data_IF_270902654557
#
_entry.id   IF_270902654557
#
_cell.length_a   1.000
_cell.length_b   1.000
_cell.length_c   1.000
_cell.angle_alpha   90.00
_cell.angle_beta   90.00
_cell.angle_gamma   90.00
#
_symmetry.space_group_name_H-M   'P 1'
#
loop_
_entity.id
_entity.type
_entity.pdbx_description
1 polymer ?
#
# COMPACT_ATOMS: atom_id res chain seq x y z
N UNK A 1 26.32 -2.55 -4.03
CA UNK A 1 26.01 -1.41 -4.01
C UNK A 1 24.88 -1.76 -5.11
N UNK A 2 23.96 -1.04 -4.32
CA UNK A 2 21.73 -1.45 -5.08
C UNK A 2 22.17 0.15 -6.18
N UNK A 3 21.80 -0.52 -7.69
CA UNK A 3 21.13 0.72 -8.56
C UNK A 3 20.66 0.07 -9.29
N UNK A 4 19.55 1.36 -10.33
CA UNK A 4 18.54 0.95 -10.88
C UNK A 4 18.47 1.88 -11.98
N UNK A 5 18.16 2.09 -13.03
CA UNK A 5 17.69 2.65 -14.06
C UNK A 5 15.83 2.34 -14.61
N UNK A 6 15.53 3.41 -14.46
CA UNK A 6 14.28 3.90 -15.05
C UNK A 6 13.65 5.07 -15.49
N UNK A 7 12.82 5.29 -16.57
CA UNK A 7 12.15 6.55 -17.06
C UNK A 7 11.50 7.19 -15.74
N UNK A 8 11.94 8.63 -16.01
CA UNK A 8 11.44 9.55 -14.47
C UNK A 8 10.29 9.90 -14.39
N UNK A 9 9.22 9.66 -15.72
CA UNK A 9 7.69 9.51 -15.46
C UNK A 9 7.25 8.13 -14.64
N UNK A 10 7.54 7.31 -14.97
CA UNK A 10 7.24 5.63 -14.09
C UNK A 10 7.98 6.14 -12.76
N UNK A 11 9.33 5.97 -12.83
CA UNK A 11 9.56 6.29 -11.54
C UNK A 11 8.98 7.31 -10.56
N UNK A 12 8.83 8.07 -10.94
CA UNK A 12 7.96 9.34 -10.16
C UNK A 12 6.64 8.87 -9.97
N UNK A 13 5.70 8.19 -10.84
CA UNK A 13 4.37 7.44 -10.43
C UNK A 13 4.66 6.54 -9.50
N UNK A 14 5.90 5.36 -9.37
CA UNK A 14 6.08 4.72 -8.73
C UNK A 14 6.08 5.15 -6.97
N UNK A 15 7.34 6.37 -7.13
CA UNK A 15 7.58 6.57 -5.47
C UNK A 15 5.86 7.61 -5.44
N UNK A 16 5.17 8.10 -6.34
CA UNK A 16 4.17 8.48 -5.43
C UNK A 16 3.15 7.60 -4.75
N UNK A 17 2.73 6.45 -5.53
CA UNK A 17 2.55 5.01 -5.09
C UNK A 17 2.82 4.80 -3.97
N UNK A 18 3.90 4.67 -3.74
CA UNK A 18 4.95 4.00 -2.82
C UNK A 18 4.79 5.20 -1.07
N UNK A 19 4.89 6.39 -1.44
CA UNK A 19 4.44 7.19 -0.60
C UNK A 19 2.70 7.23 -0.06
N UNK A 20 2.01 6.73 -0.39
CA UNK A 20 0.60 6.48 -0.07
C UNK A 20 0.36 6.48 1.20
N UNK A 21 1.08 5.42 1.81
CA UNK A 21 0.96 5.50 3.10
C UNK A 21 1.64 5.75 4.02
N UNK A 22 2.34 7.21 3.71
CA UNK A 22 3.01 7.71 4.58
C UNK A 22 2.20 8.73 4.93
N UNK A 23 2.48 8.81 6.24
CA UNK A 23 2.00 10.60 6.75
C UNK A 23 2.69 11.02 7.00
N UNK A 24 2.70 12.13 6.63
CA UNK A 24 3.60 13.35 6.78
C UNK A 24 3.84 14.01 7.99
N UNK A 25 2.57 14.02 8.93
CA UNK A 25 2.69 14.18 10.38
C UNK A 25 3.77 13.56 11.31
N UNK A 26 3.96 12.34 10.81
CA UNK A 26 5.15 11.48 11.50
C UNK A 26 5.97 11.95 11.84
N UNK A 27 6.65 12.16 13.46
CA UNK A 27 7.24 12.24 14.23
C UNK A 27 8.98 11.61 14.15
N UNK A 28 8.96 9.99 13.78
CA UNK A 28 9.55 9.09 13.83
C UNK A 28 10.61 9.58 12.25
N UNK A 29 11.71 9.49 12.52
CA UNK A 29 12.55 10.34 11.26
C UNK A 29 12.35 8.51 9.95
N UNK A 30 12.27 7.35 10.44
CA UNK A 30 12.35 6.31 9.67
C UNK A 30 10.82 6.06 9.06
N UNK A 31 10.18 6.63 9.69
CA UNK A 31 9.23 6.96 8.69
C UNK A 31 8.52 7.87 7.68
N UNK A 32 9.51 8.62 7.79
CA UNK A 32 9.68 10.09 6.68
C UNK A 32 10.32 9.37 5.82
N UNK A 33 10.46 7.96 5.67
CA UNK A 33 11.31 7.68 4.43
C UNK A 33 10.23 6.63 3.12
N UNK A 34 10.69 7.16 2.00
CA UNK A 34 10.57 5.81 0.95
C UNK A 34 11.47 4.55 1.19
N UNK A 35 11.75 3.61 1.08
CA UNK A 35 11.93 2.42 0.79
C UNK A 35 12.22 1.71 -0.54
N UNK A 36 13.54 1.35 -0.65
CA UNK A 36 13.16 0.87 -2.07
C UNK A 36 14.27 -0.20 -1.92
N UNK A 37 13.85 -1.35 -3.03
CA UNK A 37 14.98 -2.76 -3.34
C UNK A 37 14.79 -2.93 -4.65
N UNK A 38 15.86 -3.30 -4.88
CA UNK A 38 16.31 -4.48 -5.92
C UNK A 38 16.68 -5.88 -5.58
N UNK A 39 15.85 -6.64 -6.49
CA UNK A 39 15.78 -8.10 -5.83
C UNK A 39 16.93 -8.51 -7.15
N UNK A 40 16.90 -9.36 -6.82
CA UNK A 40 18.07 -10.44 -7.75
C UNK A 40 17.70 -10.42 -9.13
N UNK A 41 16.50 -10.58 -9.65
CA UNK A 41 15.86 -10.68 -10.80
C UNK A 41 15.91 -9.73 -11.41
N UNK A 42 16.34 -8.21 -10.75
CA UNK A 42 16.00 -7.06 -11.37
C UNK A 42 14.25 -6.48 -11.00
N UNK A 43 13.58 -6.90 -10.28
CA UNK A 43 12.57 -6.20 -9.68
C UNK A 43 12.83 -5.13 -8.99
N UNK A 44 12.15 -3.89 -8.79
CA UNK A 44 12.38 -3.05 -8.10
C UNK A 44 10.91 -2.65 -7.52
N UNK A 45 11.36 -3.02 -5.83
CA UNK A 45 9.85 -2.59 -5.01
C UNK A 45 10.14 -0.73 -4.40
N UNK A 46 9.06 -0.39 -4.51
CA UNK A 46 8.94 0.92 -2.98
C UNK A 46 7.86 0.46 -1.76
N UNK A 47 8.45 1.24 -0.72
CA UNK A 47 7.58 1.27 0.18
C UNK A 47 7.50 2.09 1.12
N UNK A 48 6.39 2.33 1.84
CA UNK A 48 6.20 3.87 2.80
C UNK A 48 5.65 2.40 3.94
N UNK A 49 5.38 3.43 4.69
CA UNK A 49 4.24 3.12 6.45
C UNK A 49 4.50 4.27 7.18
N UNK A 50 3.04 4.03 7.96
CA UNK A 50 2.93 4.68 9.06
C UNK A 50 2.81 4.06 10.25
N UNK A 51 3.27 2.77 10.05
CA UNK A 51 3.21 1.47 10.95
C UNK A 51 2.10 0.68 11.04
N UNK A 52 0.87 1.64 10.72
CA UNK A 52 -0.54 0.70 10.65
C UNK A 52 -1.15 0.96 9.33
N UNK A 53 -0.13 1.82 7.85
CA UNK A 53 -0.94 0.97 6.68
C UNK A 53 0.71 0.75 5.87
N UNK A 54 1.06 0.01 5.45
CA UNK A 54 1.88 -0.57 4.37
C UNK A 54 1.82 -0.55 2.97
N UNK A 55 2.58 0.44 1.74
CA UNK A 55 1.58 0.05 0.61
C UNK A 55 3.58 -0.09 0.40
N UNK A 56 3.30 -1.35 -0.74
CA UNK A 56 4.32 -1.74 -1.60
C UNK A 56 3.94 -1.80 -3.23
N UNK A 57 4.78 -1.14 -3.78
CA UNK A 57 4.55 -1.10 -5.52
C UNK A 57 5.52 -1.97 -6.07
N UNK A 58 5.64 -2.62 -6.95
CA UNK A 58 6.70 -3.00 -8.14
C UNK A 58 6.52 -3.02 -9.32
N UNK A 59 8.09 -2.92 -9.80
CA UNK A 59 8.05 -3.28 -11.14
C UNK A 59 8.76 -3.65 -11.84
N UNK A 60 8.91 -4.54 -13.16
CA UNK A 60 10.02 -4.91 -13.50
C UNK A 60 10.54 -3.57 -15.03
N UNK A 61 10.14 -2.54 -15.00
CA UNK A 61 10.18 -1.79 -16.08
C UNK A 61 11.45 -1.27 -16.32
N UNK A 62 12.67 -1.49 -15.10
CA UNK A 62 13.70 -1.05 -14.40
C UNK A 62 15.00 -1.73 -14.71
N UNK A 63 15.74 -1.11 -15.52
CA UNK A 63 16.78 -1.94 -16.48
C UNK A 63 18.76 -1.26 -16.06
N UNK A 64 19.72 -1.44 -16.11
CA UNK A 64 20.79 -1.48 -15.57
C UNK A 64 20.68 -1.70 -13.51
N UNK A 65 20.19 -3.07 -13.62
CA UNK A 65 19.62 -3.26 -12.17
C UNK A 65 21.10 -3.99 -11.38
N UNK A 66 21.18 -3.68 -10.28
CA UNK A 66 22.11 -4.23 -9.35
C UNK A 66 21.16 -4.43 -7.82
N UNK A 67 21.62 -5.79 -7.52
CA UNK A 67 20.57 -6.10 -6.25
C UNK A 67 20.84 -5.26 -4.93
N UNK A 68 20.19 -4.57 -4.19
CA UNK A 68 20.47 -4.09 -2.64
C UNK A 68 18.90 -3.47 -1.87
N UNK A 69 19.44 -2.64 -0.60
CA UNK A 69 18.41 -1.81 -0.69
C UNK A 69 18.64 -0.88 0.48
N UNK A 70 17.84 0.03 -0.13
CA UNK A 70 18.14 1.51 0.67
C UNK A 70 16.92 2.49 0.80
N UNK A 71 16.83 3.70 1.71
CA UNK A 71 15.96 4.39 2.11
C UNK A 71 16.41 5.67 1.59
N UNK A 72 15.18 6.71 1.12
CA UNK A 72 15.51 8.06 0.51
C UNK A 72 14.57 9.03 1.82
N UNK A 73 14.82 10.22 2.12
CA UNK A 73 14.00 11.43 2.73
C UNK A 73 13.13 11.71 1.42
N UNK A 74 11.63 11.44 2.18
CA UNK A 74 10.48 12.63 1.52
C UNK A 74 10.90 13.63 0.57
N UNK A 75 11.62 14.40 1.65
CA UNK A 75 11.80 15.74 0.85
C UNK A 75 12.89 15.66 -0.22
N UNK A 76 13.92 14.31 -0.17
CA UNK A 76 14.33 14.23 -1.23
C UNK A 76 14.43 13.94 -2.47
N UNK A 77 12.96 13.22 -2.31
CA UNK A 77 12.21 12.83 -3.57
C UNK A 77 11.51 13.90 -4.37
N UNK A 78 12.04 15.28 -3.95
CA UNK A 78 11.01 15.94 -4.77
C UNK A 78 12.36 16.79 -6.00
N UNK A 79 13.64 15.91 -6.08
CA UNK A 79 14.60 16.21 -6.90
C UNK A 79 14.27 15.52 -7.90
N UNK A 80 13.73 14.36 -8.02
CA UNK A 80 13.51 13.44 -8.69
C UNK A 80 12.19 13.71 -9.87
N UNK A 81 11.52 14.55 -9.41
CA UNK A 81 10.16 15.08 -9.53
C UNK A 81 10.51 16.50 -10.93
N UNK A 82 11.72 16.93 -10.88
CA UNK A 82 11.80 17.74 -11.52
C UNK A 82 12.68 17.22 -12.87
N UNK A 83 13.17 15.86 -12.91
CA UNK A 83 14.12 15.09 -13.54
C UNK A 83 12.91 14.86 -15.26
N UNK A 84 13.56 14.38 -16.19
CA UNK A 84 13.14 14.19 -17.39
C UNK A 84 13.89 13.44 -18.27
N UNK A 85 13.73 12.15 -18.96
CA UNK A 85 14.36 10.73 -19.55
C UNK A 85 15.04 9.96 -18.89
N UNK A 86 15.35 9.34 -18.67
CA UNK A 86 16.54 7.87 -17.76
C UNK A 86 16.95 8.38 -16.63
N UNK A 87 16.38 7.72 -15.17
CA UNK A 87 17.01 8.53 -13.94
C UNK A 87 17.58 6.83 -13.51
N UNK A 88 19.34 7.23 -13.35
CA UNK A 88 19.43 6.35 -12.35
C UNK A 88 19.82 6.11 -10.85
N UNK A 89 18.99 6.00 -10.31
CA UNK A 89 19.80 5.83 -8.78
C UNK A 89 20.98 5.12 -8.25
N UNK A 90 21.83 5.16 -7.75
CA UNK A 90 23.21 4.26 -7.50
C UNK A 90 23.27 4.64 -6.19
N UNK A 91 23.71 3.80 -5.26
CA UNK A 91 24.18 3.64 -4.12
C UNK A 91 25.98 3.98 -4.15
N UNK A 92 26.58 4.85 -3.76
CA UNK A 92 27.57 5.76 -3.46
C UNK A 92 28.31 5.76 -2.33
N UNK A 93 27.48 4.82 -1.10
CA UNK A 93 28.38 4.86 -0.09
C UNK A 93 29.46 4.16 0.38
N UNK A 94 30.41 4.93 1.02
CA UNK A 94 31.59 4.39 1.73
C UNK A 94 31.69 4.00 3.11
N UNK A 95 32.20 3.46 4.09
CA UNK A 95 32.91 3.44 5.34
C UNK A 95 32.00 4.49 6.15
N UNK A 96 32.28 5.56 5.40
CA UNK A 96 32.43 7.21 6.54
C UNK A 96 31.20 7.46 5.82
N UNK A 97 30.74 7.35 4.54
CA UNK A 97 29.48 8.64 3.80
C UNK A 97 28.32 7.57 3.44
N UNK A 98 27.15 7.83 3.97
CA UNK A 98 25.94 6.93 3.33
C UNK A 98 25.12 8.19 1.92
N UNK A 99 25.62 7.69 1.27
CA UNK A 99 25.16 8.60 -0.05
C UNK A 99 24.42 7.65 -1.53
N UNK A 100 23.93 8.35 -1.84
CA UNK A 100 22.88 8.20 -2.71
C UNK A 100 23.06 8.99 -4.16
N UNK A 101 23.38 9.01 -5.47
CA UNK A 101 23.77 9.48 -6.76
C UNK A 101 22.52 9.16 -7.54
N UNK A 102 21.89 10.52 -7.62
CA UNK A 102 20.62 10.37 -8.93
C UNK A 102 21.13 11.00 -10.02
N UNK A 103 21.24 10.20 -10.88
CA UNK A 103 22.02 10.86 -12.24
C UNK A 103 20.73 11.08 -14.08
N UNK A 104 20.82 12.17 -14.67
CA UNK A 104 19.68 12.09 -15.34
C UNK A 104 20.39 12.90 -16.79
N UNK A 105 20.85 12.10 -17.71
CA UNK A 105 21.67 12.75 -18.57
C UNK A 105 23.12 13.11 -17.99
N UNK A 106 23.63 14.52 -18.10
CA UNK A 106 24.10 15.17 -17.23
C UNK A 106 24.70 15.61 -16.39
N UNK A 107 23.29 15.90 -15.68
CA UNK A 107 23.00 16.40 -14.33
C UNK A 107 23.69 14.92 -13.60
N UNK A 108 24.05 15.20 -12.01
CA UNK A 108 24.46 13.97 -11.36
C UNK A 108 24.06 15.27 -9.97
N UNK A 109 22.70 14.81 -8.85
CA UNK A 109 22.71 15.12 -7.70
C UNK A 109 23.08 14.15 -6.44
N UNK A 110 23.72 14.08 -5.10
CA UNK A 110 24.27 13.51 -4.43
C UNK A 110 23.62 13.72 -3.12
N UNK A 111 22.16 12.84 -2.74
CA UNK A 111 21.60 13.46 -1.77
C UNK A 111 22.11 12.06 -0.67
N UNK A 112 21.96 12.25 0.78
CA UNK A 112 22.44 11.04 1.83
C UNK A 112 21.05 9.82 1.77
N UNK A 113 21.68 8.91 1.82
CA UNK A 113 21.19 7.71 2.18
C UNK A 113 20.92 6.95 3.12
N UNK A 114 19.41 6.82 3.52
CA UNK A 114 19.08 6.46 4.64
C UNK A 114 19.27 4.63 5.03
N UNK A 115 20.52 4.15 6.25
CA UNK A 115 20.82 3.15 5.95
C UNK A 115 20.32 1.74 6.93
N UNK A 116 19.26 2.47 8.03
CA UNK A 116 18.56 1.58 8.59
C UNK A 116 17.32 1.21 7.45
N UNK A 117 17.36 -0.03 7.27
CA UNK A 117 16.49 -0.96 6.22
C UNK A 117 15.55 -1.87 6.96
N UNK A 118 15.34 -1.40 8.07
CA UNK A 118 14.73 -2.80 9.05
C UNK A 118 12.99 -2.51 8.86
N UNK A 119 12.50 -1.29 8.15
CA UNK A 119 10.90 -1.31 7.92
C UNK A 119 10.98 -2.06 6.59
N UNK A 120 10.25 -3.02 6.75
CA UNK A 120 9.40 -4.05 5.85
C UNK A 120 7.54 -4.26 6.19
N UNK A 121 7.44 -4.72 4.81
CA UNK A 121 5.83 -5.20 4.94
C UNK A 121 5.75 -6.31 6.01
N UNK A 122 4.67 -6.03 6.79
CA UNK A 122 4.44 -7.06 8.08
C UNK A 122 4.46 -8.43 6.93
N UNK A 123 4.81 -9.64 7.34
CA UNK A 123 4.60 -11.20 7.11
C UNK A 123 2.89 -11.45 7.18
N UNK A 124 2.63 -12.06 6.72
CA UNK A 124 1.21 -12.83 7.27
C UNK A 124 1.69 -13.59 8.00
N UNK A 125 0.42 -14.27 8.98
CA UNK A 125 0.80 -15.55 10.10
C UNK A 125 0.84 -16.99 8.77
N UNK A 126 0.78 -18.02 9.60
CA UNK A 126 0.05 -19.01 8.72
C UNK A 126 -1.33 -18.92 9.14
N UNK A 127 -2.13 -18.07 9.43
CA UNK A 127 -3.61 -18.27 9.59
C UNK A 127 -3.70 -17.62 8.28
N UNK A 128 -3.17 -17.29 7.65
CA UNK A 128 -3.97 -16.40 6.33
C UNK A 128 -4.80 -16.41 5.71
N UNK A 129 -5.69 -16.07 5.64
CA UNK A 129 -7.11 -16.74 4.35
C UNK A 129 -7.17 -15.91 3.00
N UNK A 130 -7.38 -16.28 2.03
CA UNK A 130 -7.81 -15.39 0.76
C UNK A 130 -9.40 -15.78 0.84
N UNK A 131 -9.97 -14.17 1.12
CA UNK A 131 -11.48 -14.21 1.65
C UNK A 131 -12.08 -13.43 0.12
N UNK A 132 -11.84 -13.10 -0.50
CA UNK A 132 -12.20 -11.92 -1.81
C UNK A 132 -11.62 -11.99 -2.91
N UNK A 133 -11.65 -12.27 -4.28
CA UNK A 133 -10.97 -11.74 -5.10
C UNK A 133 -12.21 -10.92 -6.07
N UNK A 134 -12.01 -9.65 -6.64
CA UNK A 134 -12.91 -8.87 -7.13
C UNK A 134 -11.56 -7.89 -8.29
N UNK A 135 -11.96 -6.26 -8.60
CA UNK A 135 -11.01 -5.80 -9.50
C UNK A 135 -10.77 -4.56 -8.74
N UNK A 136 -9.91 -3.76 -9.06
CA UNK A 136 -9.44 -2.52 -8.82
C UNK A 136 -10.40 -1.36 -8.86
N UNK A 137 -10.99 -1.52 -10.12
CA UNK A 137 -11.83 -0.45 -10.45
C UNK A 137 -13.30 -0.41 -9.21
N UNK A 138 -13.67 -2.04 -9.25
CA UNK A 138 -14.75 -2.04 -8.20
C UNK A 138 -14.48 -2.22 -6.89
N UNK A 139 -13.51 -2.33 -6.32
CA UNK A 139 -13.31 -1.93 -4.84
C UNK A 139 -12.82 -0.86 -4.48
N UNK A 140 -12.19 0.20 -5.04
CA UNK A 140 -11.86 1.52 -5.20
C UNK A 140 -13.51 2.34 -5.40
N UNK A 141 -14.23 2.12 -6.29
CA UNK A 141 -15.40 2.81 -6.25
C UNK A 141 -16.68 2.60 -5.29
N UNK A 142 -16.36 1.00 -4.87
CA UNK A 142 -17.48 0.66 -3.42
C UNK A 142 -16.87 1.28 -1.98
N UNK A 143 -15.59 1.52 -2.26
CA UNK A 143 -15.37 1.97 -0.82
C UNK A 143 -15.23 3.38 -1.15
N UNK A 144 -14.95 4.19 -2.14
CA UNK A 144 -15.72 5.65 -2.25
C UNK A 144 -16.55 5.96 -1.85
N UNK A 145 -17.71 5.01 -2.63
CA UNK A 145 -19.31 5.19 -2.24
C UNK A 145 -19.62 5.02 -0.63
N UNK A 146 -19.16 4.08 -0.07
CA UNK A 146 -19.79 3.54 1.27
C UNK A 146 -18.74 4.87 2.23
N UNK A 147 -17.83 5.13 1.87
CA UNK A 147 -17.09 6.50 2.86
C UNK A 147 -17.93 7.33 3.20
N UNK A 148 -19.18 7.61 2.48
CA UNK A 148 -20.11 8.73 3.00
C UNK A 148 -20.91 8.67 3.48
N UNK A 149 -20.80 7.15 4.79
CA UNK A 149 -21.43 6.35 5.78
C UNK A 149 -20.80 5.69 6.56
N UNK A 150 -18.96 5.86 6.44
CA UNK A 150 -18.68 5.63 7.56
C UNK A 150 -18.38 7.00 8.56
N UNK A 151 -17.95 6.51 10.18
CA UNK A 151 -17.44 7.75 10.40
C UNK A 151 -15.73 7.78 10.19
N UNK A 152 -15.41 9.17 10.42
CA UNK A 152 -13.84 9.45 9.64
C UNK A 152 -12.86 9.18 11.12
N UNK A 153 -13.63 9.73 12.09
CA UNK A 153 -12.84 9.47 13.73
C UNK A 153 -13.62 9.19 14.76
N UNK A 154 -14.23 8.16 15.04
CA UNK A 154 -14.97 7.69 15.87
C UNK A 154 -14.16 7.33 16.71
N UNK A 155 -14.72 7.55 18.39
CA UNK A 155 -14.26 6.61 19.86
C UNK A 155 -14.29 5.32 19.29
N UNK A 156 -15.27 4.87 18.80
CA UNK A 156 -16.32 3.93 18.62
C UNK A 156 -15.74 3.12 16.92
N UNK A 157 -14.51 2.52 17.26
CA UNK A 157 -13.89 2.12 15.59
C UNK A 157 -14.00 1.48 15.14
N UNK A 158 -15.61 0.46 15.26
CA UNK A 158 -16.60 -0.39 14.58
C UNK A 158 -17.10 0.65 13.65
N UNK A 159 -16.97 2.04 13.62
CA UNK A 159 -17.99 3.07 12.88
C UNK A 159 -16.73 3.80 11.96
N UNK A 160 -15.65 3.07 12.08
CA UNK A 160 -14.61 3.98 10.98
C UNK A 160 -14.01 2.95 10.23
N UNK A 161 -15.16 1.45 10.30
CA UNK A 161 -14.46 0.80 9.23
C UNK A 161 -15.55 -0.04 8.17
N UNK A 162 -15.43 -0.26 6.84
CA UNK A 162 -16.32 -1.06 5.78
C UNK A 162 -16.49 -2.30 6.15
N UNK A 163 -17.47 -3.05 6.69
CA UNK A 163 -17.39 -4.46 7.04
C UNK A 163 -17.99 -4.93 6.22
N UNK A 164 -16.93 -6.27 5.49
CA UNK A 164 -17.23 -6.45 4.40
C UNK A 164 -17.64 -8.19 5.13
N UNK A 165 -18.93 -8.55 5.70
CA UNK A 165 -19.41 -9.61 5.29
C UNK A 165 -19.76 -10.74 4.75
N UNK A 166 -18.94 -11.84 4.64
CA UNK A 166 -18.62 -12.97 3.90
C UNK A 166 -20.17 -13.82 3.88
N UNK A 167 -20.79 -13.94 5.07
CA UNK A 167 -21.71 -14.84 5.08
C UNK A 167 -22.95 -13.89 4.78
N UNK A 168 -23.03 -12.99 5.01
CA UNK A 168 -24.00 -12.28 4.26
C UNK A 168 -24.23 -11.55 2.55
N UNK A 169 -23.21 -11.70 2.51
CA UNK A 169 -22.50 -11.40 0.78
C UNK A 169 -22.83 -10.24 0.43
N UNK A 170 -22.45 -9.39 1.40
CA UNK A 170 -22.61 -7.64 1.47
C UNK A 170 -21.49 -6.78 2.51
N UNK A 171 -21.02 -6.06 2.12
CA UNK A 171 -20.21 -4.62 2.35
C UNK A 171 -20.92 -3.82 3.36
N UNK A 172 -21.09 -3.61 4.54
CA UNK A 172 -21.56 -2.85 5.43
C UNK A 172 -21.17 -1.74 5.85
N UNK A 173 -21.37 -0.30 6.05
CA UNK A 173 -21.04 0.68 6.45
C UNK A 173 -21.83 1.62 7.14
N UNK A 174 -21.67 2.12 8.65
CA UNK A 174 -22.59 2.95 8.86
C UNK A 174 -21.93 4.51 9.72
N UNK A 175 -22.71 5.27 10.41
CA UNK A 175 -21.98 5.95 10.83
C UNK A 175 -23.18 6.62 11.91
N UNK A 176 -23.64 5.85 13.45
CA UNK A 176 -24.74 6.20 13.73
C UNK A 176 -25.90 6.93 13.43
N UNK A 177 -26.11 7.19 12.02
CA UNK A 177 -27.04 7.84 11.47
C UNK A 177 -27.68 7.17 10.67
N UNK A 178 -27.15 6.73 9.33
CA UNK A 178 -26.96 6.08 8.30
C UNK A 178 -26.39 5.02 8.20
N UNK A 179 -27.00 3.87 7.27
CA UNK A 179 -26.35 2.68 7.12
C UNK A 179 -26.22 2.66 5.53
N UNK A 180 -25.44 2.07 4.98
CA UNK A 180 -25.37 1.59 3.30
C UNK A 180 -24.85 0.50 3.24
N UNK A 181 -25.60 -0.72 2.54
CA UNK A 181 -25.49 -2.11 2.07
C UNK A 181 -24.79 -1.91 0.43
N UNK A 182 -23.49 -2.91 0.33
CA UNK A 182 -23.65 -3.29 -0.96
C UNK A 182 -22.92 -4.47 -0.82
N UNK A 183 -23.65 -4.76 -2.34
CA UNK A 183 -23.97 -6.59 -2.30
C UNK A 183 -22.20 -6.73 -2.62
N UNK A 184 -21.88 -8.49 -2.80
CA UNK A 184 -21.09 -8.83 -3.11
C UNK A 184 -21.25 -10.09 -3.98
N UNK A 185 -22.80 -10.20 -4.48
CA UNK A 185 -23.06 -11.39 -5.31
C UNK A 185 -22.59 -11.60 -6.42
N UNK A 186 -21.63 -10.62 -6.79
CA UNK A 186 -21.05 -10.74 -8.34
C UNK A 186 -19.59 -10.87 -8.34
N UNK A 187 -19.07 -10.83 -6.96
CA UNK A 187 -17.85 -10.88 -6.58
C UNK A 187 -17.26 -12.52 -5.88
N UNK A 188 -16.34 -12.83 -6.44
CA UNK A 188 -15.52 -14.43 -6.49
C UNK A 188 -15.40 -14.34 -4.22
N UNK A 189 -16.27 -14.23 -3.81
CA UNK A 189 -16.17 -14.74 -2.23
C UNK A 189 -15.67 -16.14 -2.51
N UNK A 190 -14.41 -16.00 -1.79
CA UNK A 190 -13.91 -17.24 -1.18
C UNK A 190 -14.06 -18.48 -0.10
N UNK A 191 -15.53 -18.84 -0.43
CA UNK A 191 -15.66 -19.99 0.87
C UNK A 191 -15.34 -21.22 1.21
N UNK A 192 -14.02 -21.11 1.22
CA UNK A 192 -13.24 -22.14 1.69
C UNK A 192 -14.14 -22.87 3.44
N UNK A 193 -14.24 -23.98 3.51
CA UNK A 193 -14.31 -24.36 4.40
C UNK A 193 -13.76 -24.31 6.02
N UNK A 194 -13.01 -23.63 5.66
CA UNK A 194 -11.60 -23.41 6.83
C UNK A 194 -11.68 -21.83 7.15
N UNK A 195 -12.37 -21.12 6.65
CA UNK A 195 -12.05 -19.69 6.33
C UNK A 195 -12.35 -19.03 7.76
N UNK A 196 -11.69 -18.55 8.81
CA UNK A 196 -11.73 -18.52 10.44
C UNK A 196 -12.38 -17.42 10.32
N UNK A 197 -12.62 -16.76 9.11
CA UNK A 197 -13.01 -14.87 9.04
C UNK A 197 -14.17 -14.66 8.50
N UNK A 198 -15.17 -14.55 9.44
CA UNK A 198 -16.75 -14.16 8.52
C UNK A 198 -16.71 -13.03 7.92
N UNK A 199 -15.42 -11.89 8.75
CA UNK A 199 -15.70 -10.40 7.89
C UNK A 199 -14.33 -10.02 8.54
N UNK A 200 -14.21 -9.19 7.39
CA UNK A 200 -12.87 -8.29 6.95
C UNK A 200 -13.30 -6.80 7.31
N UNK A 201 -12.69 -6.01 8.05
CA UNK A 201 -12.83 -5.07 8.91
C UNK A 201 -11.84 -3.46 7.98
N UNK A 202 -12.42 -3.27 7.00
CA UNK A 202 -10.99 -2.22 6.38
C UNK A 202 -11.35 -0.43 7.03
N UNK A 203 -10.42 -0.23 7.76
CA UNK A 203 -10.58 1.24 8.31
C UNK A 203 -11.01 2.03 6.91
N UNK A 204 -11.61 3.36 6.97
CA UNK A 204 -11.60 3.99 6.43
C UNK A 204 -10.76 5.06 5.73
N UNK A 205 -9.47 5.10 6.70
CA UNK A 205 -8.35 5.38 5.84
C UNK A 205 -7.20 4.79 4.98
N UNK A 206 -8.13 3.52 4.83
CA UNK A 206 -7.53 2.73 3.48
C UNK A 206 -8.15 3.68 2.09
N UNK A 207 -9.08 4.47 2.06
CA UNK A 207 -8.97 5.21 0.89
C UNK A 207 -8.28 6.11 0.11
N UNK A 208 -7.90 6.64 0.74
CA UNK A 208 -6.69 7.75 0.74
C UNK A 208 -5.32 6.87 -0.02
N UNK A 209 -5.23 5.87 0.15
CA UNK A 209 -4.09 5.35 -0.18
C UNK A 209 -4.75 4.50 -1.70
N UNK A 210 -5.50 3.69 -1.71
CA UNK A 210 -6.48 2.97 -2.25
C UNK A 210 -6.51 3.76 -4.06
N UNK A 211 -7.13 5.42 -3.77
CA UNK A 211 -6.63 6.80 -4.76
C UNK A 211 -5.67 6.92 -5.05
N UNK A 212 -4.71 6.42 -4.82
CA UNK A 212 -2.85 6.48 -5.49
C UNK A 212 -2.51 5.48 -5.86
N UNK A 213 -2.82 4.04 -5.16
CA UNK A 213 -2.56 3.02 -5.67
C UNK A 213 -3.11 1.95 -6.26
N UNK A 214 -4.29 2.36 -6.80
CA UNK A 214 -5.43 1.32 -7.80
C UNK A 214 -5.62 2.22 -9.03
N UNK A 215 -5.77 1.94 -9.69
CA UNK A 215 -6.81 2.43 -10.92
C UNK A 215 -8.26 2.54 -11.05
N UNK A 216 -8.71 3.35 -10.88
CA UNK A 216 -10.26 3.60 -11.22
C UNK A 216 -11.20 2.89 -12.98
N UNK A 217 -10.17 2.74 -13.31
CA UNK A 217 -10.61 2.36 -14.83
C UNK A 217 -10.06 0.75 -15.02
N UNK A 218 -8.76 0.19 -13.76
CA UNK A 218 -8.58 -1.03 -14.21
C UNK A 218 -9.29 -2.35 -13.72
N UNK A 219 -9.62 -2.98 -14.65
CA UNK A 219 -10.54 -4.59 -14.26
C UNK A 219 -9.31 -5.19 -13.85
N UNK A 220 -7.79 -4.74 -13.61
CA UNK A 220 -7.50 -5.97 -13.09
C UNK A 220 -7.94 -6.61 -11.64
N UNK A 221 -7.27 -7.92 -11.08
CA UNK A 221 -8.26 -8.71 -10.36
C UNK A 221 -6.81 -8.22 -8.55
N UNK A 222 -8.05 -7.98 -7.96
CA UNK A 222 -7.12 -7.82 -6.45
C UNK A 222 -7.43 -8.60 -5.93
N UNK A 223 -6.92 -9.20 -4.68
CA UNK A 223 -7.05 -10.40 -3.81
C UNK A 223 -7.06 -9.82 -2.37
N UNK A 224 -8.04 -9.84 -2.08
CA UNK A 224 -8.16 -9.73 -0.30
C UNK A 224 -7.53 -11.10 0.56
N UNK A 225 -6.67 -10.82 1.65
CA UNK A 225 -6.41 -11.87 2.26
C UNK A 225 -6.56 -11.25 4.33
N UNK A 226 -6.36 -12.03 5.20
CA UNK A 226 -6.58 -11.47 6.50
C UNK A 226 -5.53 -12.67 6.96
N UNK A 227 -5.44 -12.31 8.37
CA UNK A 227 -4.81 -13.34 9.07
C UNK A 227 -5.40 -12.93 10.67
N UNK A 228 -4.68 -13.15 11.34
CA UNK A 228 -5.41 -12.74 12.93
C UNK A 228 -4.59 -11.20 13.12
N UNK A 229 -3.98 -10.69 12.32
CA UNK A 229 -3.06 -9.51 12.75
C UNK A 229 -3.52 -8.48 11.54
N UNK A 230 -3.17 -8.92 10.14
CA UNK A 230 -3.64 -8.09 9.55
C UNK A 230 -4.53 -8.08 8.10
N UNK A 231 -4.89 -7.73 7.21
CA UNK A 231 -5.39 -7.36 6.51
C UNK A 231 -4.67 -7.13 5.39
N UNK A 232 -4.39 -7.87 4.26
CA UNK A 232 -3.62 -7.84 2.90
C UNK A 232 -4.53 -7.57 1.50
N UNK A 233 -4.20 -6.64 0.89
CA UNK A 233 -4.80 -6.54 -0.32
C UNK A 233 -3.69 -6.58 -1.46
N UNK A 234 -3.82 -7.28 -2.12
CA UNK A 234 -2.55 -7.84 -3.29
C UNK A 234 -3.39 -7.41 -4.71
N UNK A 235 -2.78 -6.31 -5.58
CA UNK A 235 -2.79 -6.13 -6.83
C UNK A 235 -1.40 -6.65 -7.91
N UNK A 236 -1.49 -6.67 -9.27
CA UNK A 236 -0.82 -6.85 -10.23
C UNK A 236 0.75 -5.98 -9.78
N UNK A 237 0.82 -4.72 -9.30
CA UNK A 237 1.92 -3.69 -9.37
C UNK A 237 1.79 -3.61 -7.90
N UNK A 238 1.06 -3.86 -6.64
CA UNK A 238 0.72 -3.43 -5.39
C UNK A 238 0.53 -4.65 -4.18
N UNK A 239 1.10 -4.14 -3.40
CA UNK A 239 0.56 -4.75 -2.04
C UNK A 239 0.67 -4.06 -0.81
N UNK A 240 -0.82 -4.16 -0.67
CA UNK A 240 -1.08 -3.09 0.64
C UNK A 240 -1.76 -3.62 1.68
N UNK A 241 -0.91 -3.37 2.89
CA UNK A 241 -1.41 -4.39 4.31
C UNK A 241 -1.55 -3.52 5.06
N UNK A 242 -2.94 -3.74 6.06
CA UNK A 242 -3.25 -2.78 7.04
C UNK A 242 -3.49 -3.22 8.64
N UNK A 243 -2.96 -3.08 9.35
CA UNK A 243 -4.05 -3.87 10.93
C UNK A 243 -5.08 -4.06 11.04
N UNK A 244 -5.73 -5.13 11.18
CA UNK A 244 -6.83 -5.70 11.89
C UNK A 244 -7.12 -4.81 12.69
N UNK A 245 -8.25 -4.73 12.81
CA UNK A 245 -9.22 -3.91 13.27
C UNK A 245 -9.82 -4.99 14.73
N UNK A 246 -9.85 -5.34 15.72
CA UNK A 246 -10.80 -6.25 16.62
C UNK A 246 -12.17 -5.22 16.91
N UNK A 247 -13.07 -6.60 17.25
CA UNK A 247 -14.58 -6.08 17.61
C UNK A 247 -15.34 -6.27 17.13
N UNK A 248 -16.47 -6.10 17.69
CA UNK A 248 -17.83 -7.18 16.94
C UNK A 248 -18.83 -5.97 16.40
N UNK A 249 -18.76 -5.85 15.12
CA UNK A 249 -19.50 -4.88 14.40
C UNK A 249 -20.84 -5.05 14.59
N UNK A 250 -21.44 -4.31 14.75
CA UNK A 250 -23.34 -4.26 14.75
C UNK A 250 -23.92 -4.85 13.71
N UNK A 251 -24.88 -5.34 14.50
CA UNK A 251 -25.88 -6.59 13.42
C UNK A 251 -26.70 -5.95 13.12
N UNK A 252 -26.83 -5.40 11.19
CA UNK A 252 -27.74 -4.76 11.14
C UNK A 252 -28.41 -5.91 10.51
N UNK A 253 -30.18 -6.13 11.04
CA UNK A 253 -30.81 -6.42 9.88
C UNK A 253 -31.50 -6.02 9.07
N UNK A 254 -31.93 -6.96 7.86
CA UNK A 254 -32.49 -6.62 6.67
C UNK A 254 -33.58 -5.97 6.58
#
# INVERSE_FOLDING_TARGET
MMKFTMNAKELKAMMEKGLAAIDKKVTLDSLKKLYMQVEEDGTVKMWGTDMEHFAEIRTNNAFDTSPGVLGIDIDDIKIISKMNGDVTLEDVSTEMQQRINIKCGKKIVTIPRYANTDIFLPAMDDTEAHIITTTESWLLETIANLSLFVAGDDVNKMLNVFNFNTKRKRIEALDNHRIALRSLENQKIITETENPFDTVKLHVKCLPVFKKIMDKKSDAEVKVYQDQKYIRISGKDFTYVIRRIDGQYSNIED
#
